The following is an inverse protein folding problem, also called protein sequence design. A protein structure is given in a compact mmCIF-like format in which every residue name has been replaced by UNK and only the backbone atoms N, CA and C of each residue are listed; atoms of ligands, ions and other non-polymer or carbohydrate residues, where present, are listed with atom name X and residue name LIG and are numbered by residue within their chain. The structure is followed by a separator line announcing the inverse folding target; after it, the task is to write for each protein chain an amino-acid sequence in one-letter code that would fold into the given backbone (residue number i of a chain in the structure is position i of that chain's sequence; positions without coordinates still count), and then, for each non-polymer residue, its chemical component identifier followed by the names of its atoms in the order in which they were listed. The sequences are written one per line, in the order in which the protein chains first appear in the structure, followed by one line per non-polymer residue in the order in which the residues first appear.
data_IF_088636823383
#
_entry.id   IF_088636823383
#
_cell.length_a   1.000
_cell.length_b   1.000
_cell.length_c   1.000
_cell.angle_alpha   90.00
_cell.angle_beta   90.00
_cell.angle_gamma   90.00
#
_symmetry.space_group_name_H-M   'P 1'
#
loop_
_entity.id
_entity.type
_entity.pdbx_description
1 polymer ?
#
# COMPACT_ATOMS: atom_id res chain seq x y z
N UNK A 1 5.65 -21.08 8.93
CA UNK A 1 3.95 -20.49 8.76
C UNK A 1 3.28 -19.78 9.78
N UNK A 2 2.61 -18.32 9.44
CA UNK A 2 1.95 -17.70 10.27
C UNK A 2 0.42 -18.09 10.83
N UNK A 3 0.71 -18.11 11.76
CA UNK A 3 -1.42 -18.41 12.16
C UNK A 3 -2.01 -18.04 13.01
N UNK A 4 -3.10 -17.68 13.25
CA UNK A 4 -3.94 -16.67 13.91
C UNK A 4 -3.64 -17.64 15.81
N UNK A 5 -4.03 -16.73 16.52
CA UNK A 5 -4.05 -17.34 17.89
C UNK A 5 -4.93 -18.09 18.18
N UNK A 6 -6.13 -18.00 17.75
CA UNK A 6 -6.47 -19.35 17.95
C UNK A 6 -6.07 -21.29 17.60
N UNK A 7 -5.75 -20.71 16.01
CA UNK A 7 -4.86 -22.23 15.54
C UNK A 7 -3.67 -22.22 16.63
N UNK A 8 -2.77 -21.47 16.86
CA UNK A 8 -1.88 -21.55 17.70
C UNK A 8 -2.42 -22.52 19.29
N UNK A 9 -2.98 -21.80 19.56
CA UNK A 9 -3.83 -22.46 20.68
C UNK A 9 -4.41 -24.14 21.03
N UNK A 10 -4.69 -23.96 19.50
CA UNK A 10 -4.97 -25.06 19.39
C UNK A 10 -3.73 -26.38 19.00
N UNK A 11 -3.05 -26.29 18.12
CA UNK A 11 -1.77 -26.53 18.33
C UNK A 11 -1.04 -26.94 19.38
N UNK A 12 -0.76 -26.13 19.86
CA UNK A 12 -0.02 -26.33 21.12
C UNK A 12 -0.49 -27.55 22.29
N UNK A 13 -2.16 -26.77 22.42
CA UNK A 13 -2.70 -28.29 23.46
C UNK A 13 -2.97 -29.97 22.71
N UNK A 14 -2.83 -29.73 21.59
CA UNK A 14 -2.62 -31.11 20.38
C UNK A 14 -1.56 -31.44 21.28
N UNK A 15 -0.16 -30.62 21.24
CA UNK A 15 0.87 -30.92 21.22
C UNK A 15 1.28 -31.74 22.51
N UNK A 16 0.29 -30.66 23.31
CA UNK A 16 0.16 -31.66 24.90
C UNK A 16 -0.20 -32.27 25.54
N UNK A 17 -1.91 -32.96 24.81
CA UNK A 17 -2.54 -33.98 24.90
C UNK A 17 -1.64 -35.36 24.49
N UNK A 18 -0.66 -35.10 23.47
CA UNK A 18 0.01 -35.97 22.34
C UNK A 18 1.46 -35.78 23.06
N UNK A 19 2.19 -35.24 23.94
CA UNK A 19 3.36 -35.20 24.32
C UNK A 19 4.37 -35.33 22.98
N UNK A 20 3.98 -34.11 21.98
CA UNK A 20 4.79 -33.62 20.74
C UNK A 20 5.14 -32.56 21.17
N UNK A 21 7.09 -33.04 21.33
CA UNK A 21 8.01 -31.71 21.92
C UNK A 21 8.41 -30.91 20.79
N UNK A 22 8.31 -31.17 19.48
CA UNK A 22 9.12 -31.17 18.89
C UNK A 22 8.70 -29.37 18.03
N UNK A 23 7.88 -29.53 18.68
CA UNK A 23 6.80 -28.16 17.73
C UNK A 23 7.06 -26.90 18.89
N UNK A 24 7.74 -26.03 18.24
CA UNK A 24 7.68 -24.32 18.50
C UNK A 24 6.74 -23.29 18.10
N UNK A 25 6.37 -22.99 19.15
CA UNK A 25 5.13 -21.58 18.85
C UNK A 25 5.73 -20.07 19.38
N UNK A 26 6.54 -19.50 18.41
CA UNK A 26 7.42 -17.97 18.54
C UNK A 26 5.67 -16.92 18.50
N UNK A 27 5.49 -16.06 19.63
CA UNK A 27 4.68 -14.74 19.12
C UNK A 27 5.15 -13.97 17.94
N UNK A 28 4.51 -13.64 17.21
CA UNK A 28 4.89 -13.02 15.68
C UNK A 28 3.96 -11.82 15.56
N UNK A 29 4.07 -10.61 14.98
CA UNK A 29 3.31 -9.52 14.70
C UNK A 29 3.31 -9.94 12.97
N UNK A 30 1.76 -9.24 12.97
CA UNK A 30 1.29 -8.80 11.54
C UNK A 30 0.73 -7.45 10.88
N UNK A 31 0.57 -6.86 10.06
CA UNK A 31 0.16 -5.79 9.77
C UNK A 31 -1.21 -5.87 9.28
N UNK A 32 -2.39 -5.29 9.96
CA UNK A 32 -3.43 -5.28 9.75
C UNK A 32 -4.45 -4.37 8.76
N UNK A 33 -4.75 -4.63 7.87
CA UNK A 33 -5.59 -3.64 7.05
C UNK A 33 -7.02 -3.31 7.43
N UNK A 34 -7.72 -2.87 8.78
CA UNK A 34 -9.29 -3.28 8.83
C UNK A 34 -10.43 -2.89 7.94
N UNK A 35 -9.84 -1.87 7.17
CA UNK A 35 -10.23 -1.42 5.75
C UNK A 35 -10.61 -1.79 4.44
N UNK A 36 -9.63 -3.29 4.39
CA UNK A 36 -9.16 -3.76 3.02
C UNK A 36 -8.84 -2.74 2.14
N UNK A 37 -9.92 -2.57 1.30
CA UNK A 37 -9.10 -2.11 -0.51
C UNK A 37 -9.13 -0.51 -0.20
N UNK A 38 -9.27 0.24 0.77
CA UNK A 38 -9.62 1.57 1.58
C UNK A 38 -8.10 1.97 1.30
N UNK A 39 -8.14 2.80 0.80
CA UNK A 39 -7.06 3.55 0.18
C UNK A 39 -5.50 2.93 -0.30
N UNK A 40 -5.85 1.56 0.01
CA UNK A 40 -4.74 0.58 -0.49
C UNK A 40 -3.78 0.95 -1.76
N UNK A 41 -3.40 1.71 -2.19
CA UNK A 41 -2.43 1.98 -3.09
C UNK A 41 -1.77 3.39 -2.70
N UNK A 42 -2.10 3.76 -1.70
CA UNK A 42 -1.17 5.35 -0.68
C UNK A 42 -0.66 4.62 0.13
N UNK A 43 -1.72 3.58 1.26
CA UNK A 43 -1.22 2.84 2.33
C UNK A 43 0.27 1.66 1.44
N UNK A 44 -0.38 1.36 0.75
CA UNK A 44 0.54 -0.16 0.57
C UNK A 44 0.46 -1.13 0.87
N UNK A 45 1.58 -1.94 1.54
CA UNK A 45 1.44 -2.99 2.26
C UNK A 45 2.91 -3.85 2.68
N UNK A 46 2.81 -4.35 3.71
CA UNK A 46 3.93 -5.23 3.97
C UNK A 46 3.85 -6.75 3.61
N UNK A 47 5.54 -7.33 3.85
CA UNK A 47 6.04 -8.62 3.26
C UNK A 47 5.58 -9.53 4.66
N UNK A 48 6.03 -10.85 4.91
CA UNK A 48 5.91 -11.06 5.97
C UNK A 48 6.79 -11.45 7.35
N UNK A 49 7.81 -10.43 6.80
CA UNK A 49 8.78 -9.90 7.82
C UNK A 49 8.45 -8.31 8.36
N UNK A 50 7.39 -8.01 7.96
CA UNK A 50 6.82 -6.84 8.22
C UNK A 50 7.28 -5.73 7.49
N UNK A 51 8.31 -5.61 6.44
CA UNK A 51 9.05 -4.84 5.99
C UNK A 51 8.08 -4.52 4.73
N UNK A 52 8.10 -2.98 4.69
CA UNK A 52 7.10 -2.29 3.48
C UNK A 52 7.38 -2.60 2.60
N UNK A 53 6.23 -3.13 1.19
CA UNK A 53 6.62 -3.40 -0.24
C UNK A 53 6.13 -2.13 -0.79
N UNK A 54 5.55 -1.51 -0.70
CA UNK A 54 4.40 -0.48 -1.51
C UNK A 54 4.40 0.42 -0.54
N UNK A 55 3.97 1.67 -1.12
CA UNK A 55 3.08 3.06 -0.75
C UNK A 55 3.70 3.57 0.49
N UNK A 56 2.78 4.23 1.69
CA UNK A 56 3.57 4.54 2.78
C UNK A 56 3.88 3.46 3.63
N UNK A 57 3.77 2.55 3.71
CA UNK A 57 4.19 1.33 4.86
C UNK A 57 5.90 1.61 3.83
N UNK A 58 6.46 1.61 2.80
CA UNK A 58 7.51 1.08 2.18
C UNK A 58 8.31 2.49 2.40
N UNK A 59 7.58 3.27 2.11
CA UNK A 59 8.34 5.14 2.21
C UNK A 59 9.38 5.11 3.74
N UNK A 60 8.15 5.12 4.67
CA UNK A 60 7.95 5.18 6.08
C UNK A 60 8.59 3.63 6.69
N UNK A 61 9.47 2.84 6.12
CA UNK A 61 9.34 1.55 6.82
C UNK A 61 10.26 1.68 8.28
N UNK A 62 11.38 2.28 7.93
CA UNK A 62 12.02 3.03 9.07
C UNK A 62 11.45 3.61 10.39
N UNK A 63 10.18 4.19 10.46
CA UNK A 63 9.59 4.92 11.24
C UNK A 63 8.69 4.05 11.71
N UNK A 64 7.90 3.20 10.96
CA UNK A 64 6.83 1.98 11.13
C UNK A 64 7.50 1.17 11.88
N UNK A 65 8.66 0.37 11.76
CA UNK A 65 9.11 -1.17 11.78
C UNK A 65 9.20 -1.17 13.29
N UNK A 66 9.94 0.05 13.58
CA UNK A 66 10.85 -0.19 15.31
C UNK A 66 11.89 -0.95 15.03
N UNK A 67 11.89 -1.41 16.52
CA UNK A 67 13.22 -2.63 16.79
C UNK A 67 12.98 -3.60 17.60
N UNK A 68 13.17 -4.80 16.93
CA UNK A 68 12.92 -5.91 17.64
C UNK A 68 13.68 -6.33 18.54
N UNK A 69 12.96 -7.04 19.53
CA UNK A 69 13.92 -7.26 21.00
C UNK A 69 14.45 -8.54 20.50
N UNK A 70 15.87 -8.86 21.20
CA UNK A 70 16.73 -10.01 21.29
C UNK A 70 16.56 -10.47 23.12
N UNK A 71 16.65 -11.63 22.62
CA UNK A 71 16.82 -12.81 24.11
C UNK A 71 18.11 -13.54 23.77
N UNK A 72 19.19 -13.30 24.41
CA UNK A 72 20.45 -13.78 24.31
C UNK A 72 20.21 -15.00 25.79
N UNK A 73 19.96 -16.35 25.41
CA UNK A 73 19.89 -17.44 26.20
C UNK A 73 21.30 -18.51 26.09
N UNK A 74 22.07 -18.81 27.21
CA UNK A 74 23.14 -19.32 27.01
C UNK A 74 22.91 -20.76 27.00
N UNK A 75 22.73 -21.68 25.96
CA UNK A 75 22.46 -23.25 25.55
C UNK A 75 24.06 -24.08 26.15
N UNK A 76 23.53 -25.17 26.43
CA UNK A 76 24.73 -26.22 26.56
C UNK A 76 25.27 -27.18 25.04
N UNK A 77 25.96 -27.99 24.67
CA UNK A 77 26.55 -28.44 23.50
C UNK A 77 24.76 -29.15 22.48
N UNK A 78 23.96 -29.69 23.41
CA UNK A 78 22.86 -30.40 23.08
C UNK A 78 21.87 -29.05 23.38
N UNK A 79 21.79 -28.33 23.41
CA UNK A 79 20.34 -26.99 23.02
C UNK A 79 19.87 -26.96 23.83
N UNK A 80 20.00 -27.48 24.91
CA UNK A 80 19.18 -27.07 26.32
C UNK A 80 20.02 -25.86 27.49
N UNK A 81 18.45 -25.40 27.29
CA UNK A 81 19.44 -23.66 28.53
C UNK A 81 19.96 -24.08 29.83
N UNK A 82 20.83 -23.52 29.94
CA UNK A 82 21.85 -23.83 30.67
C UNK A 82 21.01 -22.77 32.28
N UNK A 83 20.33 -23.37 33.42
CA UNK A 83 20.19 -23.31 34.71
C UNK A 83 20.78 -21.43 34.93
N UNK A 84 21.92 -21.14 35.01
CA UNK A 84 22.18 -20.07 35.43
C UNK A 84 22.60 -19.21 34.23
N UNK A 85 21.94 -19.63 33.50
CA UNK A 85 22.64 -18.58 32.09
C UNK A 85 22.21 -17.29 32.75
N UNK A 86 22.84 -15.88 32.54
CA UNK A 86 22.58 -14.69 32.73
C UNK A 86 21.72 -14.49 30.92
N UNK A 87 20.25 -14.37 31.11
CA UNK A 87 19.47 -14.08 30.04
C UNK A 87 19.98 -12.33 29.51
N UNK A 88 20.08 -11.79 28.83
CA UNK A 88 20.00 -10.77 27.95
C UNK A 88 19.03 -10.44 27.35
N UNK A 89 18.04 -9.73 28.05
CA UNK A 89 16.70 -9.40 27.52
C UNK A 89 16.76 -7.87 27.18
N UNK A 90 16.66 -7.43 26.00
CA UNK A 90 16.19 -6.62 25.41
C UNK A 90 14.91 -6.45 24.75
N UNK A 91 14.25 -5.83 25.24
CA UNK A 91 12.41 -5.47 24.86
C UNK A 91 12.48 -4.91 23.46
N UNK A 92 11.74 -5.45 22.55
CA UNK A 92 11.17 -4.92 21.64
C UNK A 92 10.87 -3.07 21.76
N UNK A 93 11.06 -2.48 20.91
CA UNK A 93 10.85 -1.34 21.07
C UNK A 93 9.38 -0.55 19.25
N UNK A 94 8.40 -0.61 19.71
CA UNK A 94 7.32 -0.31 19.51
C UNK A 94 7.61 0.69 18.29
N UNK A 95 6.88 0.48 16.52
CA UNK A 95 7.60 1.73 15.58
C UNK A 95 6.58 3.06 16.20
N UNK A 96 7.16 4.26 15.10
CA UNK A 96 6.72 5.52 15.65
C UNK A 96 4.78 5.22 14.07
N UNK A 97 3.76 5.86 14.79
CA UNK A 97 2.47 5.79 13.80
C UNK A 97 2.57 7.40 12.75
N UNK A 98 2.07 6.86 11.76
CA UNK A 98 1.96 8.36 10.75
C UNK A 98 0.47 8.51 10.64
N UNK A 99 0.11 9.98 11.07
CA UNK A 99 -1.01 10.63 10.77
C UNK A 99 -1.08 11.32 9.62
N UNK A 100 -2.40 10.95 8.86
CA UNK A 100 -2.54 11.57 7.51
C UNK A 100 -3.16 12.26 7.07
N UNK A 101 -3.29 13.41 6.52
CA UNK A 101 -4.25 14.45 6.13
C UNK A 101 -5.52 13.89 5.51
N UNK A 102 -5.57 12.42 4.96
CA UNK A 102 -7.08 11.94 4.48
C UNK A 102 -7.51 12.16 5.40
N UNK A 103 -8.97 12.56 4.47
CA UNK A 103 -10.26 12.28 5.51
C UNK A 103 -11.35 11.29 4.76
N UNK A 104 -11.30 10.25 5.82
CA UNK A 104 -12.10 8.94 5.56
C UNK A 104 -13.41 9.20 4.38
N UNK A 105 -14.43 10.53 5.08
CA UNK A 105 -15.36 10.51 4.38
C UNK A 105 -15.10 10.63 3.07
N UNK A 106 -14.24 11.95 2.88
CA UNK A 106 -14.17 12.54 1.22
C UNK A 106 -13.14 11.42 0.72
N UNK A 107 -12.42 10.69 1.47
CA UNK A 107 -11.96 9.05 0.15
C UNK A 107 -12.72 8.09 -0.13
N UNK A 108 -13.97 8.28 1.13
CA UNK A 108 -14.96 6.78 0.80
C UNK A 108 -16.03 7.29 -0.51
N UNK A 109 -16.01 8.74 -0.66
CA UNK A 109 -17.32 9.51 -1.76
C UNK A 109 -16.45 9.54 -2.88
N UNK A 110 -14.83 9.69 -2.93
CA UNK A 110 -13.70 9.08 -4.29
C UNK A 110 -14.07 8.34 -4.86
N UNK A 111 -13.47 7.32 -4.33
CA UNK A 111 -13.27 5.96 -4.59
C UNK A 111 -14.71 5.56 -4.53
N UNK A 112 -16.09 5.85 -4.59
CA UNK A 112 -16.73 5.43 -5.03
C UNK A 112 -17.49 5.97 -6.04
N UNK A 113 -16.88 7.17 -6.59
CA UNK A 113 -17.66 8.04 -7.32
C UNK A 113 -16.78 7.89 -8.77
N UNK A 114 -15.38 7.15 -8.08
CA UNK A 114 -14.62 6.84 -9.73
C UNK A 114 -14.47 5.35 -9.99
N UNK A 115 -14.85 4.77 -8.68
CA UNK A 115 -15.60 3.19 -9.43
C UNK A 115 -16.75 3.05 -10.10
N UNK A 116 -17.86 3.96 -9.66
CA UNK A 116 -18.92 4.17 -10.64
C UNK A 116 -18.88 4.63 -12.21
N UNK A 117 -17.60 5.91 -11.95
CA UNK A 117 -17.16 6.15 -13.19
C UNK A 117 -16.38 5.35 -14.29
N UNK A 118 -15.59 4.77 -13.74
CA UNK A 118 -15.23 3.56 -14.33
C UNK A 118 -15.87 2.45 -15.15
N UNK A 119 -16.70 1.96 -14.17
CA UNK A 119 -17.75 0.87 -15.04
C UNK A 119 -19.24 1.66 -16.02
N UNK A 120 -19.04 2.56 -15.59
CA UNK A 120 -20.48 3.36 -16.34
C UNK A 120 -19.41 3.61 -18.14
N UNK A 121 -18.43 4.11 -17.66
CA UNK A 121 -17.72 4.46 -19.06
C UNK A 121 -16.39 3.60 -19.64
N UNK A 122 -16.98 2.70 -18.86
CA UNK A 122 -16.10 1.60 -19.85
C UNK A 122 -14.29 1.91 -19.55
N UNK A 123 -14.24 2.36 -18.81
CA UNK A 123 -12.40 3.35 -18.68
C UNK A 123 -11.46 2.00 -18.71
N UNK A 124 -11.09 2.06 -19.83
CA UNK A 124 -9.99 0.80 -20.21
C UNK A 124 -8.72 0.52 -19.46
N UNK A 125 -8.21 2.15 -19.22
CA UNK A 125 -6.45 2.16 -18.38
C UNK A 125 -6.36 2.72 -17.19
N UNK A 126 -7.19 3.45 -16.83
CA UNK A 126 -6.86 4.09 -15.53
C UNK A 126 -7.66 4.91 -15.71
N UNK A 127 -7.83 4.96 -14.05
CA UNK A 127 -8.42 6.59 -13.51
C UNK A 127 -7.65 6.91 -12.24
N UNK A 128 -7.99 8.16 -12.03
CA UNK A 128 -6.97 8.83 -10.71
C UNK A 128 -8.16 9.94 -10.48
N UNK A 129 -8.26 10.32 -9.30
CA UNK A 129 -8.83 11.45 -8.83
C UNK A 129 -8.01 11.73 -7.32
N UNK A 130 -7.75 12.88 -6.94
CA UNK A 130 -7.17 13.92 -6.06
C UNK A 130 -8.12 14.61 -5.30
N UNK A 131 -8.50 14.81 -4.50
CA UNK A 131 -8.82 15.99 -3.51
C UNK A 131 -7.82 16.48 -2.80
N UNK A 132 -7.50 18.10 -2.48
CA UNK A 132 -6.94 18.77 -2.20
C UNK A 132 -7.16 19.94 -1.67
N UNK A 133 -6.56 20.43 -0.71
CA UNK A 133 -6.95 21.92 0.01
C UNK A 133 -6.01 23.17 -0.72
N UNK A 134 -6.63 24.10 -1.34
CA UNK A 134 -6.38 24.69 -2.39
C UNK A 134 -5.31 25.68 -1.53
N UNK A 135 -5.15 25.84 -0.35
CA UNK A 135 -4.45 26.90 0.55
C UNK A 135 -3.57 26.59 1.60
N UNK A 136 -3.78 24.86 1.28
CA UNK A 136 -2.50 24.30 2.95
C UNK A 136 -2.00 23.04 1.69
N UNK A 137 -2.32 23.01 0.29
CA UNK A 137 -2.35 21.41 -0.46
C UNK A 137 -2.00 20.01 0.06
N UNK A 138 -2.81 20.11 1.54
CA UNK A 138 -3.20 18.76 2.30
C UNK A 138 -3.72 17.96 1.35
N UNK A 139 -3.73 17.28 0.80
CA UNK A 139 -4.54 16.08 -0.04
C UNK A 139 -5.58 15.38 0.91
N UNK A 140 -6.31 15.08 0.67
CA UNK A 140 -7.78 14.66 1.70
C UNK A 140 -8.50 13.65 1.11
N UNK A 141 -7.91 13.02 -0.14
CA UNK A 141 -8.55 11.35 -0.35
C UNK A 141 -7.36 11.99 -2.02
N UNK A 142 -6.97 10.06 -2.19
CA UNK A 142 -6.65 9.82 -3.50
C UNK A 142 -6.49 8.54 -3.85
N UNK A 143 -7.78 8.49 -5.01
CA UNK A 143 -7.90 7.12 -5.51
C UNK A 143 -7.46 6.68 -7.16
N UNK A 144 -7.07 5.83 -7.15
CA UNK A 144 -6.71 4.65 -8.00
C UNK A 144 -7.54 3.07 -8.40
N UNK A 145 -8.75 3.41 -9.24
CA UNK A 145 -8.99 1.83 -9.00
C UNK A 145 -8.44 1.36 -10.33
N UNK A 146 -8.59 -0.55 -10.54
CA UNK A 146 -9.19 -0.75 -8.97
C UNK A 146 -8.58 -1.06 -8.35
N UNK A 147 -9.14 -1.29 -6.68
CA UNK A 147 -8.32 -1.13 -5.50
C UNK A 147 -7.78 -2.78 -5.54
N UNK A 148 -7.28 -3.11 -4.27
CA UNK A 148 -6.67 -4.26 -4.01
C UNK A 148 -6.96 -4.56 -2.25
N UNK A 149 -6.85 -5.34 -1.92
CA UNK A 149 -6.55 -5.55 -0.39
C UNK A 149 -5.24 -5.70 0.03
N UNK A 150 -5.24 -4.83 0.37
CA UNK A 150 -3.69 -5.13 0.89
C UNK A 150 -2.99 -6.07 2.22
N UNK A 151 -4.53 -6.49 3.15
CA UNK A 151 -4.24 -7.86 3.76
C UNK A 151 -4.07 -8.92 2.64
N UNK A 152 -4.59 -9.38 1.28
CA UNK A 152 -4.14 -10.26 0.27
C UNK A 152 -3.55 -9.54 -1.00
N UNK A 153 -2.32 -9.09 -0.93
CA UNK A 153 -1.80 -8.09 -2.27
C UNK A 153 -1.54 -9.23 -3.42
N UNK A 154 -1.10 -10.48 -3.11
CA UNK A 154 -0.84 -11.40 -4.23
C UNK A 154 -1.73 -11.73 -4.77
N UNK A 155 -3.62 -11.36 -4.61
CA UNK A 155 -4.68 -11.67 -5.56
C UNK A 155 -4.96 -10.37 -6.31
N UNK A 156 -5.19 -10.89 -7.38
CA UNK A 156 -5.13 -9.74 -8.54
C UNK A 156 -6.67 -9.12 -8.45
N UNK A 157 -7.17 -7.67 -7.97
CA UNK A 157 -8.45 -7.36 -7.78
C UNK A 157 -8.88 -7.19 -9.32
N UNK A 158 -7.78 -6.94 -10.37
CA UNK A 158 -8.83 -6.74 -12.05
C UNK A 158 -9.10 -8.07 -12.27
N UNK A 159 -10.36 -8.35 -12.77
CA UNK A 159 -11.00 -9.93 -13.50
C UNK A 159 -10.55 -10.37 -14.69
N UNK A 160 -10.23 -8.98 -15.47
CA UNK A 160 -9.53 -9.13 -16.79
C UNK A 160 -7.84 -9.30 -16.99
N UNK A 161 -7.43 -8.78 -15.79
CA UNK A 161 -5.66 -9.46 -15.66
C UNK A 161 -5.91 -10.85 -14.88
N UNK A 162 -6.73 -11.03 -14.09
CA UNK A 162 -6.66 -12.12 -13.67
C UNK A 162 -6.57 -13.48 -14.73
N UNK A 163 -7.89 -13.23 -15.39
CA UNK A 163 -8.09 -14.03 -16.42
C UNK A 163 -7.02 -14.06 -17.94
N UNK A 164 -6.00 -12.77 -18.18
CA UNK A 164 -5.06 -12.92 -19.08
C UNK A 164 -4.08 -13.88 -18.21
N UNK A 165 -3.77 -13.91 -16.94
CA UNK A 165 -2.79 -14.84 -16.06
C UNK A 165 -2.91 -15.48 -16.44
N UNK A 166 -4.55 -16.70 -16.31
CA UNK A 166 -5.30 -17.43 -16.10
C UNK A 166 -4.89 -18.64 -17.10
N UNK A 167 -4.92 -17.51 -18.94
CA UNK A 167 -5.08 -18.00 -19.89
C UNK A 167 -3.35 -18.88 -20.27
N UNK A 168 -2.30 -18.24 -18.81
CA UNK A 168 -1.17 -18.60 -19.13
C UNK A 168 -0.43 -19.99 -18.90
N UNK A 169 0.80 -20.53 -18.98
CA UNK A 169 1.29 -21.54 -17.92
C UNK A 169 2.93 -21.22 -18.10
N UNK A 170 2.91 -21.66 -17.24
CA UNK A 170 4.59 -22.35 -17.06
C UNK A 170 5.29 -21.07 -16.72
N UNK A 171 6.77 -20.40 -17.15
CA UNK A 171 7.45 -19.30 -17.17
C UNK A 171 6.56 -18.22 -17.44
N UNK A 172 5.61 -17.70 -18.18
CA UNK A 172 4.68 -17.03 -19.21
C UNK A 172 4.05 -16.48 -18.14
N UNK A 173 3.53 -17.23 -17.46
CA UNK A 173 2.25 -17.14 -16.07
C UNK A 173 3.04 -16.40 -15.20
N UNK A 174 3.98 -17.16 -14.60
CA UNK A 174 4.68 -16.57 -13.57
C UNK A 174 5.18 -14.58 -13.75
N UNK A 175 5.62 -14.72 -15.18
CA UNK A 175 6.13 -13.53 -15.38
C UNK A 175 4.73 -12.05 -15.24
N UNK A 176 3.93 -13.16 -16.05
CA UNK A 176 2.58 -11.99 -16.33
C UNK A 176 1.98 -11.70 -15.12
N UNK A 177 1.79 -12.65 -14.58
CA UNK A 177 1.12 -12.58 -12.74
C UNK A 177 2.26 -11.37 -12.03
N UNK A 178 3.73 -11.88 -11.68
CA UNK A 178 4.36 -10.98 -11.11
C UNK A 178 4.48 -9.38 -11.93
N UNK A 179 4.31 -9.37 -13.48
CA UNK A 179 3.94 -7.97 -13.85
C UNK A 179 2.67 -7.40 -13.35
N UNK A 180 1.46 -8.05 -13.34
CA UNK A 180 0.12 -7.57 -13.31
C UNK A 180 -0.17 -7.02 -11.23
N UNK A 181 0.86 -7.93 -10.98
CA UNK A 181 1.20 -7.49 -9.33
C UNK A 181 1.65 -6.22 -8.63
N UNK A 182 2.79 -6.21 -9.69
CA UNK A 182 3.19 -4.90 -9.81
C UNK A 182 2.62 -3.87 -9.91
N UNK A 183 1.73 -3.91 -11.29
CA UNK A 183 0.50 -2.98 -11.70
C UNK A 183 0.05 -2.62 -11.11
N UNK A 184 -0.89 -3.78 -10.34
CA UNK A 184 -1.57 -2.95 -9.16
C UNK A 184 -1.43 -2.21 -7.93
N UNK A 185 0.13 -2.83 -7.48
CA UNK A 185 0.45 -2.37 -6.37
C UNK A 185 0.84 -0.90 -6.41
N UNK A 186 1.13 -0.64 -7.79
CA UNK A 186 1.58 0.99 -8.12
C UNK A 186 0.38 2.00 -7.81
N UNK A 187 0.79 3.07 -7.45
CA UNK A 187 0.16 4.32 -6.80
C UNK A 187 0.00 4.91 -8.33
N UNK A 188 -0.50 4.90 -9.21
CA UNK A 188 -1.03 5.62 -10.32
C UNK A 188 -0.63 7.11 -10.67
N UNK A 189 -1.33 7.83 -9.31
CA UNK A 189 -1.52 9.02 -9.28
C UNK A 189 -0.15 9.81 -9.13
N UNK A 190 0.83 9.34 -8.40
CA UNK A 190 1.90 9.64 -8.84
C UNK A 190 2.98 8.89 -9.72
N UNK A 191 2.95 7.93 -9.92
CA UNK A 191 3.57 7.57 -11.07
C UNK A 191 3.16 7.03 -12.42
N UNK A 192 2.44 7.56 -13.00
CA UNK A 192 1.93 6.85 -14.08
C UNK A 192 1.92 8.27 -14.65
N UNK A 193 2.34 8.40 -16.01
CA UNK A 193 2.19 10.18 -17.09
C UNK A 193 1.10 9.75 -17.86
N UNK A 194 0.54 10.86 -18.17
CA UNK A 194 -0.56 11.23 -19.08
C UNK A 194 -0.29 12.24 -19.91
N UNK A 195 -0.83 12.47 -20.91
CA UNK A 195 -0.84 13.56 -21.88
C UNK A 195 -2.00 14.40 -21.59
N UNK A 196 -1.72 15.85 -20.41
CA UNK A 196 -2.93 16.28 -19.99
C UNK A 196 -4.35 17.35 -20.90
N UNK A 197 -3.04 17.42 -22.73
CA UNK A 197 -3.97 17.90 -23.52
C UNK A 197 -3.92 19.65 -22.87
N UNK A 198 -5.54 19.94 -22.92
CA UNK A 198 -6.17 21.47 -22.71
C UNK A 198 -5.96 21.64 -20.89
N UNK A 199 -5.93 20.55 -20.07
CA UNK A 199 -5.59 21.01 -18.79
C UNK A 199 -4.25 21.50 -18.38
N UNK A 200 -3.35 21.30 -19.35
CA UNK A 200 -2.21 22.14 -19.27
C UNK A 200 -1.99 23.39 -19.22
N UNK A 201 -3.53 24.01 -19.86
CA UNK A 201 -3.46 25.55 -19.79
C UNK A 201 -3.61 26.03 -18.31
N UNK A 202 -4.15 25.01 -17.30
CA UNK A 202 -3.71 25.67 -15.72
C UNK A 202 -2.74 25.98 -15.82
N UNK A 203 -1.57 25.32 -16.24
CA UNK A 203 0.02 25.72 -15.44
C UNK A 203 0.41 26.82 -16.66
N UNK A 204 0.16 26.92 -17.75
CA UNK A 204 0.49 27.73 -18.39
C UNK A 204 0.13 29.53 -17.98
N UNK A 205 -1.61 29.81 -17.61
CA UNK A 205 -1.83 30.58 -16.87
C UNK A 205 -0.95 30.88 -15.43
N UNK A 206 -0.94 29.96 -14.69
CA UNK A 206 -0.47 29.79 -13.35
C UNK A 206 0.90 30.54 -13.62
N UNK A 207 1.78 30.26 -14.53
CA UNK A 207 2.91 30.53 -15.24
C UNK A 207 3.13 31.78 -15.07
N UNK A 208 1.77 31.87 -16.56
CA UNK A 208 2.15 33.74 -16.73
C UNK A 208 2.15 34.83 -15.71
N UNK A 209 0.83 34.25 -14.22
CA UNK A 209 0.34 35.28 -13.74
C UNK A 209 1.78 35.39 -12.49
N UNK A 210 2.61 34.16 -12.66
CA UNK A 210 3.66 34.34 -11.31
C UNK A 210 4.57 35.15 -11.99
N UNK A 211 5.28 35.14 -12.66
CA UNK A 211 5.93 35.66 -14.12
C UNK A 211 5.87 36.98 -14.02
N UNK A 212 4.36 37.64 -13.72
CA UNK A 212 4.19 38.74 -14.05
C UNK A 212 3.70 39.22 -15.34
N UNK A 213 3.59 38.25 -16.59
CA UNK A 213 3.89 38.48 -18.28
C UNK A 213 2.50 38.67 -18.56
N UNK A 214 1.55 38.04 -17.47
CA UNK A 214 0.04 38.91 -17.41
C UNK A 214 -0.81 39.10 -16.17
N UNK A 215 -1.94 39.91 -15.85
CA UNK A 215 -2.23 39.89 -14.58
C UNK A 215 -3.65 39.78 -14.80
N UNK A 216 -4.74 39.31 -13.23
CA UNK A 216 -6.07 39.02 -13.61
C UNK A 216 -7.31 39.72 -14.46
N UNK A 217 -6.89 40.95 -14.87
CA UNK A 217 -7.60 42.20 -15.16
C UNK A 217 -6.69 41.73 -17.22
N UNK A 218 -5.84 41.05 -17.57
CA UNK A 218 -5.10 41.34 -18.39
C UNK A 218 -6.31 40.83 -20.13
N UNK A 219 -6.28 41.45 -20.91
CA UNK A 219 -7.54 40.99 -22.35
C UNK A 219 -6.76 40.65 -23.15
N UNK A 220 -7.27 39.63 -23.77
CA UNK A 220 -5.96 38.53 -25.05
C UNK A 220 -7.22 39.28 -26.48
N UNK A 221 -6.76 39.30 -27.16
CA UNK A 221 -7.84 39.24 -28.66
C UNK A 221 -7.52 37.75 -28.99
N UNK A 222 -8.73 36.65 -29.26
CA UNK A 222 -8.35 35.52 -29.86
C UNK A 222 -9.19 35.75 -31.18
N UNK A 223 -8.26 36.13 -32.53
CA UNK A 223 -8.56 35.99 -33.75
C UNK A 223 -8.66 34.18 -34.15
N UNK A 224 -9.80 34.13 -35.17
CA UNK A 224 -9.66 32.80 -35.95
C UNK A 224 -8.36 31.65 -36.67
N UNK A 225 -7.50 33.33 -36.66
CA UNK A 225 -6.20 32.79 -36.80
C UNK A 225 -4.50 33.05 -36.50
N UNK A 226 -3.44 32.40 -35.97
CA UNK A 226 -2.46 32.49 -35.37
C UNK A 226 -1.50 33.11 -36.89
N UNK A 227 -1.37 33.99 -37.65
CA UNK A 227 -0.55 34.07 -38.15
C UNK A 227 1.29 34.17 -37.53
#
# INVERSE_FOLDING_TARGET
YRVDRAMADAVRDFCEANGITGIRINQDSKRWYPQGEFLASVLGFTNVDNAGVSGLELKYDDLLTGENGVVLTAVNAWGYTLEQSYETERFPTEGDGLRLTIDANIQHYLENALGYAVKEHHVAARAVGIVMVVNTGAVLAMSTPPAYDPNQPRVLADKAAREAVERLSGDERAAALQLAQQTQWRNKAVSDLYEPGSVFKLITCAAALDTGAVSKNSSFYCGESIS
#
